data_IF_721874907016
#
_entry.id   IF_721874907016
#
_cell.length_a   1.000
_cell.length_b   1.000
_cell.length_c   1.000
_cell.angle_alpha   90.00
_cell.angle_beta   90.00
_cell.angle_gamma   90.00
#
_symmetry.space_group_name_H-M   'P 1'
#
loop_
_entity.id
_entity.type
_entity.pdbx_description
1 polymer ?
#
# COMPACT_ATOMS: atom_id res chain seq x y z
N UNK A 1 23.11 17.07 -33.88
CA UNK A 1 23.40 16.50 -32.38
C UNK A 1 22.29 16.74 -31.53
N UNK A 2 20.79 16.14 -31.37
CA UNK A 2 20.16 16.25 -30.48
C UNK A 2 20.19 16.52 -29.10
N UNK A 3 20.16 17.88 -28.87
CA UNK A 3 19.88 18.12 -27.78
C UNK A 3 19.22 16.82 -26.87
N UNK A 4 18.84 16.18 -26.31
CA UNK A 4 18.23 15.50 -25.16
C UNK A 4 17.95 16.43 -23.89
N UNK A 5 17.09 16.85 -24.32
CA UNK A 5 16.03 18.08 -22.70
C UNK A 5 16.21 16.91 -21.88
N UNK A 6 17.32 16.40 -20.79
CA UNK A 6 16.63 15.73 -19.96
C UNK A 6 16.38 16.73 -18.73
N UNK A 7 14.55 16.53 -18.10
CA UNK A 7 14.00 17.54 -17.88
C UNK A 7 14.72 17.89 -16.51
N UNK A 8 14.66 19.19 -15.94
CA UNK A 8 15.25 19.60 -14.85
C UNK A 8 14.79 18.95 -13.22
N UNK A 9 15.89 18.74 -12.64
CA UNK A 9 15.89 18.36 -11.29
C UNK A 9 14.15 19.16 -10.59
N UNK A 10 13.81 20.30 -11.08
CA UNK A 10 12.04 20.27 -10.45
C UNK A 10 11.03 19.64 -11.20
N UNK A 11 11.43 18.89 -12.62
CA UNK A 11 9.95 18.38 -12.97
C UNK A 11 10.34 16.70 -12.28
N UNK A 12 11.63 16.16 -11.92
CA UNK A 12 11.55 14.81 -11.03
C UNK A 12 10.93 15.19 -9.84
N UNK A 13 10.97 16.04 -9.09
CA UNK A 13 10.50 15.97 -8.07
C UNK A 13 9.03 16.29 -7.88
N UNK A 14 8.67 17.21 -9.05
CA UNK A 14 7.26 17.29 -9.21
C UNK A 14 6.24 16.23 -9.33
N UNK A 15 6.54 15.01 -10.58
CA UNK A 15 6.54 13.92 -10.71
C UNK A 15 6.50 12.66 -9.47
N UNK A 16 7.39 12.97 -8.51
CA UNK A 16 8.03 12.40 -7.38
C UNK A 16 6.39 12.88 -6.42
N UNK A 17 6.10 13.75 -6.44
CA UNK A 17 4.76 14.37 -5.32
C UNK A 17 3.87 14.01 -6.07
N UNK A 18 3.26 14.10 -7.18
CA UNK A 18 2.16 13.27 -7.61
C UNK A 18 2.50 12.25 -8.04
N UNK A 19 3.17 11.27 -8.07
CA UNK A 19 3.48 9.97 -7.52
C UNK A 19 3.08 9.24 -6.43
N UNK A 20 3.83 10.06 -5.32
CA UNK A 20 3.98 9.90 -3.81
C UNK A 20 1.97 10.20 -3.65
N UNK A 21 1.42 11.16 -4.01
CA UNK A 21 -0.18 11.69 -3.79
C UNK A 21 -0.81 10.62 -4.45
N UNK A 22 -0.92 9.92 -5.75
CA UNK A 22 -1.41 8.84 -6.43
C UNK A 22 -1.24 7.82 -5.69
N UNK A 23 -0.06 7.41 -5.07
CA UNK A 23 -0.50 6.13 -4.18
C UNK A 23 -0.88 6.03 -2.75
N UNK A 24 -0.77 7.45 -2.35
CA UNK A 24 -1.65 7.60 -1.18
C UNK A 24 -3.09 7.77 -1.13
N UNK A 25 -3.91 7.95 -2.83
CA UNK A 25 -4.39 7.80 -2.57
C UNK A 25 -5.34 6.37 -3.45
N UNK A 26 -4.03 5.62 -3.74
CA UNK A 26 -4.53 3.94 -4.30
C UNK A 26 -4.95 3.41 -3.19
N UNK A 27 -3.40 3.78 -1.86
CA UNK A 27 -3.38 3.19 -0.53
C UNK A 27 -4.79 3.23 0.06
N UNK A 28 -5.53 4.33 -0.13
CA UNK A 28 -7.15 4.36 0.66
C UNK A 28 -7.80 3.34 -0.07
N UNK A 29 -7.83 3.23 -0.81
CA UNK A 29 -9.11 2.57 -1.74
C UNK A 29 -9.03 1.11 -1.08
N UNK A 30 -9.51 0.45 -0.68
CA UNK A 30 -9.75 -1.03 0.24
C UNK A 30 -10.02 -2.25 -0.96
N UNK A 31 -9.10 -1.95 -2.21
CA UNK A 31 -9.34 -3.15 -3.10
C UNK A 31 -8.00 -3.49 -3.25
N UNK A 32 -7.37 -4.87 -3.36
CA UNK A 32 -6.36 -5.87 -3.35
C UNK A 32 -5.72 -5.34 -4.62
N UNK A 33 -6.79 -4.79 -5.74
CA UNK A 33 -6.05 -4.42 -7.49
C UNK A 33 -5.60 -2.94 -7.39
N UNK A 34 -5.92 -1.70 -6.27
CA UNK A 34 -5.43 -0.77 -6.15
C UNK A 34 -4.25 -0.84 -5.64
N UNK A 35 -3.93 -1.70 -4.51
CA UNK A 35 -2.64 -1.76 -4.09
C UNK A 35 -1.65 -2.19 -5.11
N UNK A 36 -1.88 -3.23 -5.81
CA UNK A 36 -1.12 -4.11 -6.93
C UNK A 36 -0.76 -2.72 -8.13
N UNK A 37 -1.81 -1.98 -8.56
CA UNK A 37 -1.06 -0.84 -9.53
C UNK A 37 -0.95 0.11 -8.52
N UNK A 38 -0.92 0.58 -7.11
CA UNK A 38 0.18 1.25 -6.62
C UNK A 38 1.42 0.83 -6.53
N UNK A 39 1.72 -0.25 -6.42
CA UNK A 39 3.26 -0.79 -6.40
C UNK A 39 3.93 -0.04 -6.99
N UNK A 40 3.90 0.12 -8.80
CA UNK A 40 4.79 0.68 -9.32
C UNK A 40 4.98 2.45 -8.96
N UNK A 41 3.87 2.89 -8.44
CA UNK A 41 3.57 4.39 -8.41
C UNK A 41 4.43 4.72 -6.96
N UNK A 42 4.71 3.74 -6.21
CA UNK A 42 5.73 4.08 -4.68
C UNK A 42 6.42 3.54 -5.34
N UNK A 43 7.48 2.57 -6.40
CA UNK A 43 8.56 2.47 -6.49
C UNK A 43 8.88 3.45 -7.28
N UNK A 44 7.83 4.68 -8.01
CA UNK A 44 8.66 5.53 -9.30
C UNK A 44 8.82 6.61 -7.89
N UNK A 45 8.29 7.05 -7.05
CA UNK A 45 7.95 7.80 -6.11
C UNK A 45 9.41 7.89 -5.11
N UNK A 46 9.92 6.71 -4.68
CA UNK A 46 11.07 5.91 -3.61
C UNK A 46 12.04 6.60 -4.99
N UNK A 47 12.34 5.74 -5.59
CA UNK A 47 13.40 6.34 -6.92
C UNK A 47 13.76 7.52 -7.33
N UNK A 48 12.66 7.88 -7.66
CA UNK A 48 12.63 9.49 -8.11
C UNK A 48 12.63 10.31 -6.98
N UNK A 49 11.80 10.03 -5.85
CA UNK A 49 12.42 11.28 -4.79
C UNK A 49 13.19 11.34 -4.03
N UNK A 50 14.29 10.13 -3.87
CA UNK A 50 15.43 10.02 -3.53
C UNK A 50 16.52 10.47 -4.37
N UNK A 51 15.95 10.55 -5.93
CA UNK A 51 17.42 10.44 -6.60
C UNK A 51 17.06 12.60 -7.28
N UNK A 52 15.62 12.91 -7.07
CA UNK A 52 15.52 14.61 -7.02
C UNK A 52 16.21 14.91 -6.21
N UNK A 53 16.02 14.56 -4.68
CA UNK A 53 16.74 15.00 -3.41
C UNK A 53 18.22 14.99 -3.64
N UNK A 54 18.84 14.22 -4.23
CA UNK A 54 20.04 14.06 -4.71
C UNK A 54 20.78 15.32 -5.58
N UNK A 55 20.31 15.23 -6.66
CA UNK A 55 19.93 16.23 -7.38
C UNK A 55 19.80 17.62 -6.91
N UNK A 56 18.81 17.77 -5.95
CA UNK A 56 18.30 18.93 -5.79
C UNK A 56 19.40 19.70 -4.86
N UNK A 57 19.85 19.04 -3.77
CA UNK A 57 21.08 19.05 -3.11
C UNK A 57 22.50 19.43 -3.83
N UNK A 58 22.61 19.34 -5.09
CA UNK A 58 23.62 19.55 -5.81
C UNK A 58 23.31 20.80 -5.91
N UNK A 59 22.45 20.99 -6.66
CA UNK A 59 21.80 22.36 -7.42
C UNK A 59 21.21 23.39 -6.35
N UNK A 60 21.59 23.34 -5.08
CA UNK A 60 20.98 24.37 -3.89
C UNK A 60 19.66 24.53 -3.84
N UNK A 61 18.57 23.66 -4.47
CA UNK A 61 17.93 24.30 -4.88
C UNK A 61 16.95 23.51 -3.93
N UNK A 62 16.67 24.71 -2.77
CA UNK A 62 15.27 24.63 -1.72
C UNK A 62 14.00 24.18 -2.10
N UNK A 63 13.35 24.43 -2.50
CA UNK A 63 12.15 24.46 -3.24
C UNK A 63 12.00 22.67 -3.41
N UNK A 64 13.11 22.80 -4.53
CA UNK A 64 13.02 21.48 -5.22
C UNK A 64 13.34 19.82 -3.85
N UNK A 65 14.39 20.30 -3.28
CA UNK A 65 14.41 19.54 -2.01
C UNK A 65 12.98 19.12 -1.05
N UNK A 66 12.39 20.31 -0.90
CA UNK A 66 11.11 20.35 -0.22
C UNK A 66 9.78 19.61 -1.26
N UNK A 67 9.52 19.48 -2.43
CA UNK A 67 8.75 18.93 -3.02
C UNK A 67 9.32 17.55 -3.10
N UNK A 68 10.12 17.04 -3.29
CA UNK A 68 11.01 15.97 -3.47
C UNK A 68 10.81 14.69 -1.81
N UNK A 69 11.15 16.19 -0.62
CA UNK A 69 10.58 15.49 0.45
C UNK A 69 9.13 14.98 0.97
N UNK A 70 8.14 16.01 0.28
CA UNK A 70 6.51 15.49 0.24
C UNK A 70 6.40 14.60 -0.34
N UNK A 71 6.92 14.63 -1.57
CA UNK A 71 6.33 13.22 -2.39
C UNK A 71 7.01 11.75 -1.73
N UNK A 72 8.56 12.02 -0.94
CA UNK A 72 8.53 10.91 -0.08
C UNK A 72 7.56 10.28 0.83
N UNK A 73 7.29 11.30 1.45
CA UNK A 73 6.73 11.32 2.89
C UNK A 73 4.77 11.19 2.69
N UNK A 74 4.60 11.43 1.89
CA UNK A 74 3.59 10.64 0.89
C UNK A 74 3.84 9.47 0.64
N UNK A 75 4.55 8.68 -0.16
CA UNK A 75 5.11 7.83 -0.38
C UNK A 75 4.94 6.34 1.09
N UNK A 76 5.73 7.49 2.28
CA UNK A 76 5.65 6.41 3.53
C UNK A 76 4.33 6.25 4.14
N UNK A 77 3.74 7.52 4.18
CA UNK A 77 2.26 7.60 5.12
C UNK A 77 1.34 6.42 3.77
N UNK A 78 1.65 6.14 2.98
CA UNK A 78 0.64 4.81 2.09
C UNK A 78 1.28 3.49 2.80
N UNK A 79 2.37 3.18 2.71
CA UNK A 79 3.21 2.25 3.03
C UNK A 79 2.83 2.01 4.42
N UNK A 80 2.86 2.83 5.74
CA UNK A 80 2.23 2.78 6.42
C UNK A 80 0.60 2.57 6.75
N UNK A 81 0.17 3.33 6.14
CA UNK A 81 -1.67 2.88 6.30
C UNK A 81 -1.94 1.56 5.42
N UNK A 82 -1.62 1.04 4.74
CA UNK A 82 -1.14 0.10 3.90
C UNK A 82 -1.11 -1.65 4.92
N UNK A 83 0.13 -0.67 5.56
CA UNK A 83 0.45 -1.86 6.80
C UNK A 83 -0.49 -2.18 8.33
N UNK A 84 -0.94 -0.97 8.53
CA UNK A 84 -2.32 -1.01 9.43
C UNK A 84 -3.33 -1.47 9.52
N UNK A 85 -3.85 -1.03 8.02
CA UNK A 85 -4.95 -2.01 7.41
C UNK A 85 -4.89 -3.34 6.93
N UNK A 86 -3.94 -3.88 6.70
CA UNK A 86 -3.67 -5.29 6.43
C UNK A 86 -3.29 -6.03 7.73
N UNK A 87 -2.99 -5.17 8.97
CA UNK A 87 -2.76 -5.98 10.09
C UNK A 87 -4.21 -6.36 10.87
N UNK A 88 -4.82 -5.02 10.69
CA UNK A 88 -6.24 -4.53 11.15
C UNK A 88 -7.23 -5.86 10.61
N UNK A 89 -7.23 -6.36 9.18
CA UNK A 89 -7.50 -7.70 8.60
C UNK A 89 -7.43 -8.79 9.17
N UNK A 90 -5.92 -9.04 9.04
CA UNK A 90 -5.48 -9.98 10.23
C UNK A 90 -6.08 -10.21 11.38
N UNK A 91 -5.75 -8.81 11.86
CA UNK A 91 -6.67 -9.41 13.24
C UNK A 91 -8.01 -9.69 13.14
N UNK A 92 -8.88 -8.98 12.21
CA UNK A 92 -10.20 -9.16 11.88
C UNK A 92 -10.58 -10.30 11.87
N UNK A 93 -9.73 -11.41 10.85
CA UNK A 93 -9.67 -12.76 10.51
C UNK A 93 -9.43 -13.81 11.76
N UNK A 94 -8.28 -13.11 12.19
CA UNK A 94 -7.84 -13.93 13.49
C UNK A 94 -8.92 -14.26 14.46
N UNK A 95 -9.64 -13.38 15.25
CA UNK A 95 -10.95 -12.95 15.86
C UNK A 95 -12.11 -13.26 15.64
N UNK A 96 -12.46 -13.63 13.93
CA UNK A 96 -13.85 -13.43 13.73
C UNK A 96 -14.08 -15.02 13.23
N UNK A 97 -12.80 -15.69 12.59
CA UNK A 97 -12.82 -17.13 12.03
C UNK A 97 -12.90 -17.98 13.10
N UNK A 98 -12.12 -18.13 14.27
CA UNK A 98 -12.59 -18.71 15.19
C UNK A 98 -13.98 -19.18 15.47
N UNK A 99 -14.74 -18.12 16.02
CA UNK A 99 -16.07 -18.03 16.61
C UNK A 99 -17.01 -18.71 15.75
N UNK A 100 -16.87 -17.95 14.21
CA UNK A 100 -17.92 -18.78 12.95
C UNK A 100 -17.25 -20.13 12.83
N UNK A 101 -15.79 -20.91 12.91
CA UNK A 101 -15.53 -22.04 12.60
C UNK A 101 -15.99 -23.14 13.99
N UNK A 102 -15.77 -22.52 15.45
CA UNK A 102 -16.47 -23.33 16.27
C UNK A 102 -18.18 -22.86 16.05
N UNK A 103 -18.95 -22.56 15.47
CA UNK A 103 -20.49 -22.80 15.57
C UNK A 103 -20.81 -23.79 14.25
N UNK A 104 -20.26 -23.36 13.71
CA UNK A 104 -20.17 -24.72 12.03
C UNK A 104 -19.58 -25.92 12.94
N UNK A 105 -18.97 -26.33 13.43
CA UNK A 105 -18.19 -27.83 14.25
C UNK A 105 -19.48 -28.02 14.93
N UNK A 106 -19.94 -27.01 16.09
CA UNK A 106 -21.09 -27.59 16.61
C UNK A 106 -22.39 -27.47 15.67
N UNK A 107 -22.97 -27.37 15.22
CA UNK A 107 -23.96 -27.45 14.27
C UNK A 107 -23.36 -28.82 13.66
N UNK A 108 -22.49 -29.00 13.06
CA UNK A 108 -22.25 -30.67 12.50
C UNK A 108 -22.31 -31.40 13.45
N UNK A 109 -21.75 -31.28 14.51
CA UNK A 109 -21.81 -32.20 15.57
C UNK A 109 -23.23 -32.33 16.09
N UNK A 110 -24.20 -31.74 16.26
CA UNK A 110 -25.60 -32.06 16.15
C UNK A 110 -26.02 -32.84 15.35
N UNK A 111 -26.08 -32.28 14.02
CA UNK A 111 -26.15 -32.62 12.56
C UNK A 111 -25.93 -34.36 12.90
N UNK A 112 -24.73 -34.79 13.35
CA UNK A 112 -24.37 -35.97 13.75
C UNK A 112 -24.54 -36.99 14.37
N UNK A 113 -24.92 -36.18 15.37
CA UNK A 113 -25.90 -37.00 16.33
C UNK A 113 -26.90 -36.94 16.38
N UNK A 114 -27.99 -36.52 15.69
CA UNK A 114 -29.25 -36.62 15.20
C UNK A 114 -29.04 -37.42 13.66
N UNK A 115 -27.89 -38.16 13.59
CA UNK A 115 -27.50 -39.34 12.35
C UNK A 115 -28.61 -40.59 12.80
N UNK A 116 -29.25 -41.65 12.48
CA UNK A 116 -29.47 -42.29 13.10
C UNK A 116 -28.56 -43.30 13.17
N UNK A 117 -28.33 -43.62 13.89
CA UNK A 117 -26.94 -44.67 14.64
C UNK A 117 -28.02 -46.25 13.97
N UNK A 118 -27.59 -46.79 13.16
CA UNK A 118 -28.73 -48.22 12.57
C UNK A 118 -28.37 -49.14 13.46
N UNK A 119 -28.72 -49.67 14.28
CA UNK A 119 -28.61 -50.90 15.45
C UNK A 119 -27.83 -51.92 14.59
N UNK A 120 -27.05 -52.68 14.91
CA UNK A 120 -26.68 -54.28 14.55
C UNK A 120 -28.13 -54.95 14.18
#
# INVERSE_FOLDING_TARGET
MSETNFPSSRFWATVSLITGGLWLIFSLLPTVITTFLGLPFAAITFGLGLWSRGAARREADAVGVRRATWGLSFGCLGCAWQAAAVTLFIIALTLGLPPVLNSLIAYLQELWAMWPQGTP
#
